data_IF_468323525159
#
_entry.id   IF_468323525159
#
_cell.length_a   1.000
_cell.length_b   1.000
_cell.length_c   1.000
_cell.angle_alpha   90.00
_cell.angle_beta   90.00
_cell.angle_gamma   90.00
#
_symmetry.space_group_name_H-M   'P 1'
#
loop_
_entity.id
_entity.type
_entity.pdbx_description
1 polymer ?
#
# COMPACT_ATOMS: atom_id res chain seq x y z
N UNK A 1 -39.53 43.04 -9.86
CA UNK A 1 -37.66 43.60 -10.27
C UNK A 1 -37.35 42.44 -9.28
N UNK A 2 -37.79 41.65 -8.52
CA UNK A 2 -37.05 40.98 -8.35
C UNK A 2 -36.78 39.83 -8.29
N UNK A 3 -37.48 39.16 -9.41
CA UNK A 3 -36.65 37.92 -9.94
C UNK A 3 -35.35 37.69 -10.85
N UNK A 4 -35.48 38.95 -11.47
CA UNK A 4 -33.71 38.50 -12.40
C UNK A 4 -32.50 38.50 -11.02
N UNK A 5 -32.59 39.12 -9.86
CA UNK A 5 -31.47 38.94 -9.00
C UNK A 5 -31.79 37.62 -8.30
N UNK A 6 -33.13 36.91 -8.10
CA UNK A 6 -32.93 35.67 -7.47
C UNK A 6 -32.45 34.90 -8.34
N UNK A 7 -32.91 34.47 -9.76
CA UNK A 7 -32.17 33.75 -11.10
C UNK A 7 -30.97 33.81 -11.12
N UNK A 8 -30.37 35.28 -10.82
CA UNK A 8 -28.71 35.46 -11.13
C UNK A 8 -28.02 34.59 -9.84
N UNK A 9 -28.75 34.54 -8.89
CA UNK A 9 -27.90 33.80 -7.55
C UNK A 9 -28.52 32.66 -7.76
N UNK A 10 -29.29 31.88 -8.16
CA UNK A 10 -29.29 30.39 -8.33
C UNK A 10 -28.52 30.31 -9.66
N UNK A 11 -28.68 30.64 -10.47
CA UNK A 11 -26.72 30.24 -11.56
C UNK A 11 -25.42 30.36 -10.92
N UNK A 12 -25.71 31.42 -10.21
CA UNK A 12 -24.26 31.67 -9.84
C UNK A 12 -23.98 30.03 -8.21
N UNK A 13 -25.36 30.10 -7.67
CA UNK A 13 -25.09 28.86 -6.93
C UNK A 13 -24.82 27.29 -7.76
N UNK A 14 -25.60 27.05 -8.32
CA UNK A 14 -25.05 26.11 -9.70
C UNK A 14 -23.91 26.13 -10.49
N UNK A 15 -23.22 27.52 -10.88
CA UNK A 15 -21.85 27.32 -11.21
C UNK A 15 -21.23 27.32 -10.34
N UNK A 16 -20.84 27.25 -9.02
CA UNK A 16 -20.20 26.92 -7.39
C UNK A 16 -20.47 25.69 -7.11
N UNK A 17 -21.52 25.06 -7.62
CA UNK A 17 -21.25 23.35 -7.38
C UNK A 17 -21.30 22.75 -8.08
N UNK A 18 -21.04 23.36 -9.35
CA UNK A 18 -20.23 22.50 -10.82
C UNK A 18 -19.08 22.33 -10.46
N UNK A 19 -18.33 23.61 -10.12
CA UNK A 19 -16.71 23.76 -9.93
C UNK A 19 -16.20 22.47 -8.76
N UNK A 20 -17.04 22.68 -7.49
CA UNK A 20 -16.93 22.12 -6.61
C UNK A 20 -16.58 20.06 -6.96
N UNK A 21 -17.89 19.73 -7.13
CA UNK A 21 -17.91 18.70 -8.11
C UNK A 21 -16.78 18.24 -8.85
N UNK A 22 -16.43 19.18 -10.09
CA UNK A 22 -15.57 18.82 -10.77
C UNK A 22 -14.37 18.34 -10.03
N UNK A 23 -13.86 19.60 -9.49
CA UNK A 23 -12.60 19.09 -8.47
C UNK A 23 -12.69 18.08 -8.24
N UNK A 24 -13.17 17.38 -7.13
CA UNK A 24 -13.33 16.11 -6.48
C UNK A 24 -12.87 14.89 -8.04
N UNK A 25 -13.43 14.91 -8.92
CA UNK A 25 -13.39 13.97 -9.94
C UNK A 25 -11.77 13.72 -10.09
N UNK A 26 -11.35 15.23 -10.61
CA UNK A 26 -9.42 15.12 -10.94
C UNK A 26 -8.65 14.63 -10.47
N UNK A 27 -8.78 14.52 -9.16
CA UNK A 27 -8.08 13.63 -8.21
C UNK A 27 -8.40 12.42 -7.95
N UNK A 28 -9.50 11.90 -7.87
CA UNK A 28 -9.66 10.49 -8.00
C UNK A 28 -9.05 9.82 -9.16
N UNK A 29 -8.91 10.55 -10.49
CA UNK A 29 -8.08 9.83 -11.25
C UNK A 29 -6.80 9.87 -11.53
N UNK A 30 -6.12 10.42 -10.86
CA UNK A 30 -4.54 10.50 -11.21
C UNK A 30 -4.19 9.78 -10.27
N UNK A 31 -4.69 8.73 -9.40
CA UNK A 31 -3.68 7.86 -8.77
C UNK A 31 -3.88 6.28 -9.74
N UNK A 32 -4.55 6.60 -10.87
CA UNK A 32 -4.74 5.05 -11.56
C UNK A 32 -3.49 5.28 -12.47
N UNK A 33 -2.95 6.77 -12.25
CA UNK A 33 -2.01 6.45 -13.82
C UNK A 33 -0.58 6.29 -13.83
N UNK A 34 0.06 5.72 -13.23
CA UNK A 34 0.92 5.64 -13.22
C UNK A 34 1.79 4.65 -13.23
N UNK A 35 1.68 4.27 -12.93
CA UNK A 35 2.93 3.05 -13.26
C UNK A 35 3.96 3.48 -14.17
N UNK A 36 3.86 3.31 -14.47
CA UNK A 36 4.85 3.23 -15.32
C UNK A 36 6.06 3.49 -15.53
N UNK A 37 6.95 3.80 -15.81
CA UNK A 37 7.17 3.58 -16.45
C UNK A 37 8.37 4.02 -16.47
N UNK A 38 9.10 3.72 -16.40
CA UNK A 38 10.33 3.49 -16.68
C UNK A 38 11.16 3.45 -16.60
N UNK A 39 11.78 2.70 -16.69
CA UNK A 39 13.21 2.11 -17.23
C UNK A 39 14.00 2.77 -16.91
N UNK A 40 14.56 3.19 -16.14
CA UNK A 40 15.51 3.01 -15.46
C UNK A 40 15.96 1.71 -14.70
N UNK A 41 16.96 1.46 -15.12
CA UNK A 41 17.87 0.19 -14.81
C UNK A 41 18.27 0.25 -13.81
N UNK A 42 17.76 0.61 -12.59
CA UNK A 42 17.33 0.50 -11.58
C UNK A 42 17.41 -1.34 -10.77
N UNK A 43 18.50 -1.87 -9.97
CA UNK A 43 17.84 -3.05 -8.96
C UNK A 43 16.82 -2.95 -9.24
N UNK A 44 15.22 -3.48 -9.48
CA UNK A 44 14.41 -3.35 -9.10
C UNK A 44 14.42 -4.80 -8.02
N UNK A 45 14.44 -4.58 -7.34
CA UNK A 45 14.12 -5.77 -5.72
C UNK A 45 12.23 -6.30 -5.76
N UNK A 46 12.39 -6.78 -6.72
CA UNK A 46 10.80 -7.75 -7.04
C UNK A 46 10.58 -8.04 -5.43
N UNK A 47 9.28 -7.67 -4.80
CA UNK A 47 8.44 -7.96 -3.99
C UNK A 47 7.71 -9.15 -4.14
N UNK A 48 8.23 -10.57 -3.21
CA UNK A 48 7.36 -11.45 -3.55
C UNK A 48 7.15 -11.98 -2.11
N UNK A 49 6.11 -13.07 -2.32
CA UNK A 49 5.60 -13.49 -0.93
C UNK A 49 6.04 -15.08 -0.67
N UNK A 50 6.04 -15.37 0.60
CA UNK A 50 6.47 -16.76 0.74
C UNK A 50 5.63 -17.35 1.86
N UNK A 51 4.64 -18.71 1.73
CA UNK A 51 4.30 -18.91 3.05
C UNK A 51 5.29 -20.17 3.31
N UNK A 52 5.72 -19.71 5.17
CA UNK A 52 6.52 -20.32 5.85
C UNK A 52 5.54 -20.84 6.93
N UNK A 53 5.91 -22.74 7.10
CA UNK A 53 5.16 -22.70 8.17
C UNK A 53 6.27 -22.20 9.64
N UNK A 54 5.38 -22.01 10.79
CA UNK A 54 5.74 -21.39 11.96
C UNK A 54 6.38 -22.66 12.83
N UNK A 55 7.60 -22.63 13.45
CA UNK A 55 7.73 -23.37 14.40
C UNK A 55 7.84 -23.15 15.56
N UNK A 56 8.03 -24.21 16.70
CA UNK A 56 7.73 -24.42 18.44
C UNK A 56 8.69 -22.83 18.77
N UNK A 57 9.51 -22.32 18.54
CA UNK A 57 10.14 -21.62 18.60
C UNK A 57 10.19 -19.93 18.15
N UNK A 58 9.21 -20.20 17.07
CA UNK A 58 9.28 -19.00 15.85
C UNK A 58 8.59 -18.00 16.66
N UNK A 59 8.93 -16.69 16.21
CA UNK A 59 8.07 -15.57 16.68
C UNK A 59 8.10 -14.88 15.57
N UNK A 60 7.62 -13.74 15.30
CA UNK A 60 7.26 -12.89 14.41
C UNK A 60 8.09 -12.06 13.80
N UNK A 61 9.11 -11.49 14.77
CA UNK A 61 10.63 -10.65 15.28
C UNK A 61 11.55 -11.89 14.48
N UNK A 62 11.38 -12.94 14.84
CA UNK A 62 12.45 -14.03 14.17
C UNK A 62 12.11 -14.33 12.70
N UNK A 63 11.19 -14.54 12.56
CA UNK A 63 10.81 -14.61 10.96
C UNK A 63 10.74 -13.29 10.03
N UNK A 64 10.13 -12.75 10.97
CA UNK A 64 10.80 -10.90 10.23
C UNK A 64 12.42 -10.43 9.64
N UNK A 65 12.95 -10.83 10.80
CA UNK A 65 14.48 -10.99 11.01
C UNK A 65 15.39 -11.99 10.09
N UNK A 66 14.49 -13.05 9.63
CA UNK A 66 14.71 -14.16 8.54
C UNK A 66 14.82 -13.72 7.05
N UNK A 67 13.90 -13.12 6.70
CA UNK A 67 13.61 -12.21 5.38
C UNK A 67 13.45 -10.49 5.41
N UNK A 68 13.96 -10.35 6.67
CA UNK A 68 14.84 -8.41 6.47
C UNK A 68 15.59 -8.61 5.35
N UNK A 69 15.21 -7.52 4.69
CA UNK A 69 15.66 -6.88 3.33
C UNK A 69 16.16 -5.29 3.83
N UNK A 70 16.96 -4.61 3.02
CA UNK A 70 17.76 -3.28 2.96
C UNK A 70 16.22 -2.26 2.83
N UNK A 71 15.52 -2.81 1.56
CA UNK A 71 14.25 -2.24 1.15
C UNK A 71 13.20 -1.72 2.27
N UNK A 72 13.41 -2.73 3.35
CA UNK A 72 12.30 -2.48 5.15
C UNK A 72 13.22 -1.20 5.59
N UNK A 73 12.47 -0.21 5.80
CA UNK A 73 13.19 1.02 7.32
C UNK A 73 13.86 0.14 8.30
N UNK A 74 12.35 -0.89 8.70
CA UNK A 74 12.80 -1.49 10.08
C UNK A 74 12.20 -2.60 10.07
N UNK A 75 13.07 -3.88 11.04
CA UNK A 75 12.36 -5.31 11.29
C UNK A 75 10.60 -5.13 11.33
N UNK A 76 10.66 -3.87 12.34
CA UNK A 76 9.14 -3.60 12.70
C UNK A 76 8.01 -3.33 11.65
N UNK A 77 8.53 -2.59 10.68
CA UNK A 77 8.00 -2.43 9.45
C UNK A 77 7.54 -4.02 8.65
N UNK A 78 8.16 -4.49 8.71
CA UNK A 78 7.91 -6.08 7.91
C UNK A 78 7.46 -6.56 8.74
N UNK A 79 7.18 -6.73 10.39
CA UNK A 79 6.53 -7.36 11.12
C UNK A 79 5.12 -7.14 10.94
N UNK A 80 5.02 -5.69 10.58
CA UNK A 80 3.52 -4.90 10.83
C UNK A 80 3.10 -5.34 9.17
N UNK A 81 3.79 -5.26 8.11
CA UNK A 81 2.91 -6.12 6.59
C UNK A 81 3.41 -7.67 6.98
N UNK A 82 3.62 -8.25 7.92
CA UNK A 82 3.48 -10.02 7.79
C UNK A 82 1.97 -9.57 8.87
N UNK A 83 2.04 -8.80 9.69
CA UNK A 83 0.53 -9.10 10.49
C UNK A 83 -0.54 -8.27 9.51
N UNK A 84 -0.53 -7.58 8.72
CA UNK A 84 -1.50 -7.19 7.38
C UNK A 84 -1.87 -7.74 6.75
N UNK A 85 -0.40 -8.96 6.20
CA UNK A 85 -0.87 -9.84 5.04
C UNK A 85 -1.65 -10.56 5.21
N UNK A 86 -1.74 -11.12 6.94
CA UNK A 86 -2.39 -12.54 7.50
C UNK A 86 -3.62 -12.18 8.42
N UNK A 87 -3.68 -11.06 8.69
CA UNK A 87 -4.92 -10.45 9.13
C UNK A 87 -4.83 -10.89 10.99
N UNK A 88 -3.58 -10.43 11.26
CA UNK A 88 -3.24 -10.45 12.72
C UNK A 88 -3.29 -9.63 13.25
N UNK A 89 -3.83 -9.29 14.20
CA UNK A 89 -4.07 -8.02 15.38
C UNK A 89 -3.27 -7.89 16.21
N UNK A 90 -2.09 -9.24 17.11
CA UNK A 90 -1.09 -9.24 17.84
C UNK A 90 -0.41 -10.19 17.54
N UNK A 91 0.63 -10.02 17.48
CA UNK A 91 2.00 -10.86 17.25
C UNK A 91 2.37 -12.17 17.54
N UNK A 92 1.22 -12.93 18.28
CA UNK A 92 0.90 -13.80 18.36
C UNK A 92 0.73 -14.98 17.13
N UNK A 93 1.42 -16.01 16.94
CA UNK A 93 1.27 -17.31 16.24
C UNK A 93 1.93 -18.74 16.51
N UNK A 94 1.08 -19.51 16.05
CA UNK A 94 1.25 -20.30 16.59
C UNK A 94 2.00 -21.42 15.86
N UNK A 95 2.88 -22.45 16.67
CA UNK A 95 3.32 -23.41 16.03
C UNK A 95 2.50 -24.55 14.70
N UNK A 96 2.87 -24.72 13.68
CA UNK A 96 2.31 -25.73 12.69
C UNK A 96 1.11 -25.05 11.86
N UNK A 97 0.95 -23.57 12.51
CA UNK A 97 0.30 -22.77 10.95
C UNK A 97 0.95 -21.96 10.41
N UNK A 98 0.42 -22.06 9.38
CA UNK A 98 1.33 -20.67 8.23
C UNK A 98 0.84 -20.00 7.96
N UNK A 99 2.30 -18.99 7.36
CA UNK A 99 2.40 -17.49 7.57
C UNK A 99 2.80 -17.06 6.23
N UNK A 100 1.81 -16.19 5.57
CA UNK A 100 2.31 -15.62 4.68
C UNK A 100 3.43 -14.67 4.51
N UNK A 101 4.87 -14.10 4.24
CA UNK A 101 5.76 -13.51 4.58
C UNK A 101 6.07 -12.81 3.46
N UNK A 102 5.38 -11.18 3.04
CA UNK A 102 5.95 -10.52 2.30
C UNK A 102 7.45 -10.01 2.01
N UNK A 103 8.40 -10.12 0.98
CA UNK A 103 10.08 -9.44 1.49
C UNK A 103 10.60 -9.71 -0.11
N UNK A 104 11.33 -9.05 -0.04
CA UNK A 104 12.01 -8.52 -1.28
C UNK A 104 13.30 -9.58 -2.12
N UNK A 105 12.69 -9.93 -2.44
CA UNK A 105 13.99 -11.38 -3.73
C UNK A 105 15.44 -10.01 -3.59
N UNK A 106 16.47 -10.60 -3.54
CA UNK A 106 17.82 -10.06 -3.82
C UNK A 106 17.99 -10.94 -5.15
N UNK A 107 18.09 -10.33 -5.89
CA UNK A 107 18.73 -11.13 -7.17
C UNK A 107 20.39 -11.40 -6.97
N UNK A 108 20.06 -12.49 -6.63
CA UNK A 108 21.84 -13.22 -6.61
C UNK A 108 22.16 -13.10 -7.85
N UNK A 109 23.04 -12.30 -8.23
CA UNK A 109 23.79 -12.85 -9.62
C UNK A 109 24.49 -13.69 -9.56
N UNK A 110 24.60 -15.03 -10.00
CA UNK A 110 25.10 -16.22 -9.44
C UNK A 110 26.04 -15.79 -10.49
N UNK A 111 27.53 -15.73 -10.52
CA UNK A 111 28.92 -15.46 -11.62
C UNK A 111 28.86 -16.98 -11.69
#
# INVERSE_FOLDING_TARGET
MNVKKSTMVILLCILFVGVLTGSCYSLCSKERGQDKVLSSSAMSSEKIVTCVSVGKEDTLWTLASRYYTEEYQSIGELVDEIKRTNGLEDDKIYAGSHLIVPHYEKDTISY
#
